data_IF_670780455286
#
_entry.id   IF_670780455286
#
_cell.length_a   1.000
_cell.length_b   1.000
_cell.length_c   1.000
_cell.angle_alpha   90.00
_cell.angle_beta   90.00
_cell.angle_gamma   90.00
#
_symmetry.space_group_name_H-M   'P 1'
#
loop_
_entity.id
_entity.type
_entity.pdbx_description
1 polymer ?
#
# COMPACT_ATOMS: atom_id res chain seq x y z
N UNK A 1 6.98 21.54 -6.41
CA UNK A 1 7.66 21.11 -5.58
C UNK A 1 6.52 21.69 -4.51
N UNK A 2 5.45 20.81 -4.14
CA UNK A 2 4.54 20.45 -2.92
C UNK A 2 4.55 19.59 -1.77
N UNK A 3 4.76 19.71 -1.09
CA UNK A 3 5.25 18.50 0.16
C UNK A 3 3.99 17.87 0.59
N UNK A 4 3.32 17.00 -0.02
CA UNK A 4 2.45 16.26 0.21
C UNK A 4 2.31 15.50 1.10
N UNK A 5 1.92 16.46 2.27
CA UNK A 5 2.04 16.49 4.02
C UNK A 5 1.16 14.81 4.17
N UNK A 6 1.69 14.24 5.27
CA UNK A 6 1.70 13.13 5.54
C UNK A 6 0.35 12.55 6.22
N UNK A 7 -0.79 12.62 5.09
CA UNK A 7 -2.21 12.18 5.71
C UNK A 7 -2.49 10.93 6.42
N UNK A 8 -1.30 9.76 6.21
CA UNK A 8 -1.88 8.50 7.05
C UNK A 8 -1.25 8.57 8.32
N UNK A 9 0.00 9.29 8.68
CA UNK A 9 -0.29 9.73 10.41
C UNK A 9 -0.97 10.46 11.01
N UNK A 10 -1.62 11.07 10.39
CA UNK A 10 -3.00 11.75 11.26
C UNK A 10 -4.81 11.06 11.61
N UNK A 11 -4.57 9.76 10.56
CA UNK A 11 -5.34 8.47 10.50
C UNK A 11 -4.93 7.54 11.68
N UNK A 12 -4.08 7.40 12.29
CA UNK A 12 -3.03 6.35 13.20
C UNK A 12 -2.90 6.39 14.35
N UNK A 13 -3.99 7.07 15.21
CA UNK A 13 -3.62 7.86 16.37
C UNK A 13 -2.67 7.02 16.91
N UNK A 14 -3.16 5.56 17.28
CA UNK A 14 -2.56 4.68 18.37
C UNK A 14 -1.02 4.25 18.27
N UNK A 15 -0.99 4.09 16.75
CA UNK A 15 0.25 2.72 16.49
C UNK A 15 1.46 3.88 16.44
N UNK A 16 1.97 4.28 17.91
CA UNK A 16 2.55 5.37 18.34
C UNK A 16 3.99 5.55 18.03
N UNK A 17 4.50 4.06 16.98
CA UNK A 17 5.96 3.69 16.57
C UNK A 17 5.90 2.80 14.95
N UNK A 18 5.14 2.68 14.63
CA UNK A 18 5.07 1.91 13.37
C UNK A 18 5.08 3.78 11.95
N UNK A 19 6.18 3.23 11.23
CA UNK A 19 6.12 3.87 9.79
C UNK A 19 4.60 3.87 9.26
N UNK A 20 4.13 4.67 8.37
CA UNK A 20 2.88 4.49 7.28
C UNK A 20 3.08 3.45 6.49
N UNK A 21 3.82 3.40 6.14
CA UNK A 21 4.41 2.25 5.24
C UNK A 21 4.20 0.55 5.76
N UNK A 22 4.18 0.79 6.88
CA UNK A 22 3.98 -0.74 8.42
C UNK A 22 2.89 -0.84 7.87
N UNK A 23 2.43 -0.02 8.90
CA UNK A 23 0.63 0.04 9.05
C UNK A 23 -0.15 -0.86 7.73
N UNK A 24 0.48 -0.21 6.11
CA UNK A 24 -0.36 -0.18 5.33
C UNK A 24 -0.30 -1.88 4.85
N UNK A 25 1.13 -2.92 5.16
CA UNK A 25 1.30 -3.69 4.62
C UNK A 25 0.96 -4.48 6.02
N UNK A 26 0.57 -4.34 7.08
CA UNK A 26 -0.24 -4.95 8.14
C UNK A 26 -1.51 -5.02 7.85
N UNK A 27 -2.42 -3.87 7.65
CA UNK A 27 -3.61 -4.13 7.38
C UNK A 27 -3.91 -5.02 6.07
N UNK A 28 -2.86 -5.06 4.99
CA UNK A 28 -3.01 -6.22 3.79
C UNK A 28 -3.10 -7.77 4.71
N UNK A 29 -2.09 -8.22 5.30
CA UNK A 29 -1.71 -9.39 5.65
C UNK A 29 -3.17 -9.73 6.96
N UNK A 30 -3.39 -8.78 7.85
CA UNK A 30 -4.25 -9.09 8.53
C UNK A 30 -5.63 -9.29 7.97
N UNK A 31 -6.27 -9.24 6.87
CA UNK A 31 -7.12 -9.30 6.13
C UNK A 31 -7.21 -10.75 5.33
N UNK A 32 -5.80 -11.41 5.92
CA UNK A 32 -5.56 -12.93 4.81
C UNK A 32 -5.37 -12.51 3.70
N UNK A 33 -5.12 -11.42 3.10
CA UNK A 33 -4.49 -11.33 1.55
C UNK A 33 -3.16 -11.06 1.47
N UNK A 34 -2.41 -11.98 0.99
CA UNK A 34 -0.79 -12.03 0.64
C UNK A 34 -0.64 -10.93 -0.16
N UNK A 35 0.81 -10.50 0.19
CA UNK A 35 1.15 -9.07 0.01
C UNK A 35 2.70 -8.87 -0.62
N UNK A 36 2.80 -7.88 -1.69
CA UNK A 36 4.45 -8.30 -2.43
C UNK A 36 4.57 -6.81 -1.98
N UNK A 37 6.08 -6.36 -1.58
CA UNK A 37 6.24 -5.31 -1.08
C UNK A 37 8.07 -5.22 -1.65
N UNK A 38 7.98 -4.13 -2.61
CA UNK A 38 9.22 -4.31 -2.83
C UNK A 38 10.14 -3.53 -2.82
N UNK A 39 11.35 -3.35 -2.48
CA UNK A 39 12.43 -2.10 -1.64
C UNK A 39 14.05 -3.20 -2.50
N UNK A 40 14.56 -1.86 -2.61
CA UNK A 40 16.25 -2.11 -3.03
C UNK A 40 17.22 -2.17 -2.28
N UNK A 41 16.73 -1.51 -0.51
CA UNK A 41 17.20 -1.79 0.47
C UNK A 41 16.89 -2.42 1.15
N UNK A 42 18.35 -3.17 1.89
CA UNK A 42 18.63 -4.30 2.32
C UNK A 42 17.40 -4.73 4.10
N UNK A 43 18.01 -3.48 4.71
CA UNK A 43 17.49 -2.80 5.73
C UNK A 43 15.68 -2.66 5.57
N UNK A 44 15.22 -2.30 4.46
CA UNK A 44 13.47 -2.28 4.16
C UNK A 44 13.28 -4.02 4.08
N UNK A 45 13.98 -4.95 3.84
CA UNK A 45 13.12 -6.02 3.43
C UNK A 45 13.23 -6.65 4.83
N UNK A 46 14.04 -6.26 5.17
CA UNK A 46 14.16 -6.80 7.21
C UNK A 46 12.51 -5.92 8.04
N UNK A 47 12.26 -4.55 7.75
CA UNK A 47 11.63 -3.54 8.30
C UNK A 47 10.32 -4.10 7.55
N UNK A 48 10.30 -4.37 6.34
CA UNK A 48 8.79 -5.38 5.96
C UNK A 48 8.48 -6.27 6.56
N UNK A 49 9.40 -7.26 6.60
CA UNK A 49 8.63 -8.68 7.48
C UNK A 49 8.10 -8.36 8.89
N UNK A 50 9.10 -7.24 9.81
CA UNK A 50 8.27 -7.01 10.91
C UNK A 50 6.82 -6.63 11.47
N UNK A 51 6.30 -6.64 10.17
CA UNK A 51 4.52 -5.80 10.18
C UNK A 51 3.59 -7.68 10.87
N UNK A 52 4.47 -8.78 10.91
CA UNK A 52 4.14 -10.11 11.46
C UNK A 52 3.96 -9.52 12.64
N UNK A 53 4.99 -9.02 13.72
CA UNK A 53 5.03 -8.86 15.18
C UNK A 53 3.97 -7.83 15.67
N UNK A 54 2.73 -7.41 15.36
CA UNK A 54 2.10 -6.31 16.06
C UNK A 54 0.66 -6.77 15.26
N UNK A 55 -0.13 -6.15 15.97
CA UNK A 55 -1.88 -6.43 15.00
C UNK A 55 -2.23 -4.62 15.11
N UNK A 56 -2.68 -4.34 14.43
CA UNK A 56 -4.01 -3.51 14.29
C UNK A 56 -5.21 -3.90 14.97
N UNK A 57 -5.69 -2.46 15.83
CA UNK A 57 -6.50 -2.98 16.07
C UNK A 57 -8.07 -2.24 15.39
N UNK A 58 -9.36 -2.59 16.12
CA UNK A 58 -10.35 -2.28 15.34
C UNK A 58 -10.43 -0.95 14.65
N UNK A 59 -10.46 -0.32 15.56
CA UNK A 59 -10.54 1.44 15.18
C UNK A 59 -9.59 1.61 13.81
N UNK A 60 -8.14 1.12 14.19
CA UNK A 60 -7.53 1.72 12.85
C UNK A 60 -7.61 0.68 11.74
N UNK A 61 -8.10 -0.67 11.73
CA UNK A 61 -8.66 -1.54 10.30
C UNK A 61 -9.54 -0.50 10.08
N UNK A 62 -10.71 0.25 10.42
CA UNK A 62 -11.97 0.70 10.52
C UNK A 62 -11.60 2.31 9.51
N UNK A 63 -10.41 2.70 10.16
CA UNK A 63 -10.34 3.99 9.50
C UNK A 63 -9.61 4.00 8.35
N UNK A 64 -8.67 3.04 8.24
CA UNK A 64 -7.96 2.91 6.80
C UNK A 64 -9.05 2.40 5.73
N UNK A 65 -9.81 1.57 5.62
CA UNK A 65 -11.39 1.46 4.99
C UNK A 65 -11.90 2.73 4.71
N UNK A 66 -11.83 3.98 5.38
CA UNK A 66 -12.32 5.15 4.95
C UNK A 66 -11.89 5.88 3.68
N UNK A 67 -10.20 5.36 3.24
CA UNK A 67 -9.64 5.72 2.43
C UNK A 67 -9.75 4.90 1.04
N UNK A 68 -10.58 4.01 0.91
CA UNK A 68 -10.82 3.73 -0.36
C UNK A 68 -11.48 4.42 -1.62
N UNK A 69 -10.84 5.04 -2.82
CA UNK A 69 -11.49 5.43 -3.84
C UNK A 69 -11.96 4.79 -4.67
N UNK A 70 -12.34 3.72 -4.52
CA UNK A 70 -12.90 2.59 -5.94
C UNK A 70 -12.22 2.46 -6.64
N UNK A 71 -11.10 3.53 -7.06
CA UNK A 71 -10.74 3.71 -8.21
C UNK A 71 -8.91 3.63 -8.57
N UNK A 72 -8.86 2.32 -9.22
CA UNK A 72 -7.41 1.88 -9.67
C UNK A 72 -6.45 3.53 -9.27
N UNK A 73 -4.93 3.26 -9.39
CA UNK A 73 -3.95 4.26 -8.56
C UNK A 73 -3.27 4.48 -9.54
N UNK A 74 -3.27 3.48 -11.29
CA UNK A 74 -2.70 3.72 -12.44
C UNK A 74 -3.48 3.61 -13.67
N UNK A 75 -4.53 2.90 -13.92
CA UNK A 75 -5.22 3.02 -14.81
C UNK A 75 -6.70 2.11 -15.13
N UNK A 76 -7.51 1.78 -15.68
CA UNK A 76 -8.73 0.96 -15.73
C UNK A 76 -8.55 -0.08 -16.99
N UNK A 77 -8.66 -0.97 -16.55
CA UNK A 77 -8.29 -2.19 -17.73
C UNK A 77 -9.66 -2.74 -18.06
N UNK A 78 -10.83 -1.49 -17.98
CA UNK A 78 -11.60 -2.02 -19.00
C UNK A 78 -11.82 -0.94 -19.92
N UNK A 79 -10.88 -0.06 -19.76
CA UNK A 79 -10.44 1.34 -20.97
C UNK A 79 -9.78 0.57 -22.36
N UNK A 80 -10.72 0.38 -23.54
CA UNK A 80 -10.11 0.30 -24.71
C UNK A 80 -8.56 0.51 -24.90
N UNK A 81 -8.19 1.83 -24.99
CA UNK A 81 -7.61 2.46 -25.27
C UNK A 81 -6.09 2.44 -24.06
N UNK A 82 -6.30 1.50 -23.45
CA UNK A 82 -5.43 1.14 -21.97
C UNK A 82 -5.08 -0.24 -22.44
N UNK A 83 -6.10 -0.88 -22.75
CA UNK A 83 -5.78 -2.17 -23.48
C UNK A 83 -5.01 -2.64 -24.72
N UNK A 84 -5.39 -1.66 -25.74
CA UNK A 84 -4.34 -1.47 -26.92
C UNK A 84 -2.80 -1.03 -26.39
N UNK A 85 -3.08 0.23 -25.66
CA UNK A 85 -1.69 0.52 -25.55
C UNK A 85 -0.44 -0.63 -24.72
N UNK A 86 -1.25 -1.08 -23.96
CA UNK A 86 -0.32 -2.56 -23.00
C UNK A 86 -0.16 -3.96 -23.96
N UNK A 87 -1.62 -4.00 -25.45
CA UNK A 87 -1.05 -5.25 -26.03
C UNK A 87 0.04 -4.96 -27.50
N UNK A 88 0.64 -3.87 -27.28
CA UNK A 88 1.14 -3.23 -28.08
C UNK A 88 2.62 -3.06 -27.70
N UNK A 89 2.94 -3.53 -26.29
CA UNK A 89 4.61 -3.23 -25.92
C UNK A 89 5.03 -4.09 -26.41
N UNK A 90 6.15 -3.70 -27.12
CA UNK A 90 7.59 -4.78 -27.46
C UNK A 90 8.54 -4.58 -26.14
N UNK A 91 8.44 -5.71 -25.72
CA UNK A 91 9.78 -5.87 -25.03
C UNK A 91 10.71 -6.07 -25.94
N UNK A 92 12.06 -5.38 -25.64
CA UNK A 92 13.21 -5.97 -25.81
C UNK A 92 13.89 -6.82 -24.74
N UNK A 93 13.63 -7.82 -25.30
CA UNK A 93 14.44 -8.72 -24.59
C UNK A 93 15.20 -9.69 -25.34
#
# INVERSE_FOLDING_TARGET
>A
MGAKTNTYGRLLPNTAKASPKLCMLRWIVQRGIITLAKTICKEGVVENIKVLDFELGAEDMAAITTLDTKTSSFFDHRDPAMVKWLGERKLAI
#
